data_IF_500358948675
#
_entry.id   IF_500358948675
#
_cell.length_a   1.000
_cell.length_b   1.000
_cell.length_c   1.000
_cell.angle_alpha   90.00
_cell.angle_beta   90.00
_cell.angle_gamma   90.00
#
_symmetry.space_group_name_H-M   'P 1'
#
loop_
_entity.id
_entity.type
_entity.pdbx_description
1 polymer ?
#
# COMPACT_ATOMS: atom_id res chain seq x y z
N UNK A 1 14.55 -8.90 -3.73
CA UNK A 1 13.56 -8.97 -3.49
C UNK A 1 12.62 -9.81 -2.56
N UNK A 2 12.09 -9.06 -1.33
CA UNK A 2 11.30 -9.87 -0.30
C UNK A 2 10.48 -10.74 -0.82
N UNK A 3 10.18 -12.08 0.27
CA UNK A 3 10.04 -13.21 -0.18
C UNK A 3 8.16 -12.87 0.02
N UNK A 4 7.25 -13.45 -1.06
CA UNK A 4 6.38 -13.61 -0.53
C UNK A 4 5.37 -14.37 0.83
N UNK A 5 4.59 -13.31 1.54
CA UNK A 5 4.45 -13.88 2.76
C UNK A 5 5.62 -13.07 4.13
N UNK A 6 6.49 -12.22 3.76
CA UNK A 6 7.72 -11.62 4.58
C UNK A 6 7.20 -10.21 4.88
N UNK A 7 7.77 -9.72 5.53
CA UNK A 7 7.90 -7.97 6.17
C UNK A 7 9.48 -7.95 6.60
N UNK A 8 9.81 -6.86 6.39
CA UNK A 8 10.36 -6.52 7.27
C UNK A 8 9.88 -5.11 7.99
N UNK A 9 11.22 -4.82 8.92
CA UNK A 9 11.16 -3.22 9.45
C UNK A 9 11.84 -2.40 9.70
N UNK A 10 11.90 -1.32 9.46
CA UNK A 10 12.89 -0.30 9.52
C UNK A 10 12.90 0.38 10.71
N UNK A 11 13.47 0.28 11.82
CA UNK A 11 13.61 0.94 12.39
C UNK A 11 14.07 2.65 12.61
N UNK A 12 14.99 3.24 11.97
CA UNK A 12 14.73 4.47 11.36
C UNK A 12 13.56 5.22 10.73
N UNK A 13 12.81 4.59 10.10
CA UNK A 13 11.78 5.29 9.32
C UNK A 13 10.55 4.82 10.27
N UNK A 14 10.80 4.34 11.31
CA UNK A 14 9.83 3.28 12.12
C UNK A 14 8.27 3.05 11.18
N UNK A 15 8.89 2.34 10.03
CA UNK A 15 8.18 1.39 8.75
C UNK A 15 8.35 -0.02 8.81
N UNK A 16 6.83 -0.63 8.10
CA UNK A 16 7.32 -1.92 7.62
C UNK A 16 6.59 -2.28 5.95
N UNK A 17 7.72 -2.92 5.49
CA UNK A 17 7.50 -3.01 4.21
C UNK A 17 7.20 -4.23 4.08
N UNK A 18 6.01 -4.79 3.60
CA UNK A 18 5.53 -6.50 3.30
C UNK A 18 5.28 -7.06 2.20
N UNK A 19 5.82 -7.74 1.42
CA UNK A 19 5.24 -8.67 0.59
C UNK A 19 4.32 -9.48 1.06
N UNK A 20 2.88 -9.35 0.27
CA UNK A 20 2.05 -10.25 -0.13
C UNK A 20 1.76 -11.38 -0.31
N UNK A 21 0.90 -12.31 0.04
CA UNK A 21 1.20 -14.12 -0.99
C UNK A 21 0.60 -13.41 -2.70
N UNK A 22 -0.52 -12.54 -2.74
CA UNK A 22 -0.60 -12.53 -4.33
C UNK A 22 0.75 -11.34 -4.62
N UNK A 23 1.62 -10.95 -4.46
CA UNK A 23 2.63 -10.39 -4.96
C UNK A 23 2.33 -8.77 -4.83
N UNK A 24 1.70 -8.33 -3.94
CA UNK A 24 1.42 -7.30 -3.62
C UNK A 24 2.95 -6.50 -2.33
N UNK A 25 3.30 -5.20 -2.38
CA UNK A 25 3.61 -4.52 -1.53
C UNK A 25 3.19 -3.61 -1.08
N UNK A 26 2.97 -3.89 0.56
CA UNK A 26 2.47 -2.83 1.81
C UNK A 26 3.53 -2.23 2.10
N UNK A 27 3.03 -1.07 2.08
CA UNK A 27 4.12 -0.17 3.35
C UNK A 27 2.75 0.14 4.44
N UNK A 28 3.41 -0.04 5.75
CA UNK A 28 2.78 0.16 6.84
C UNK A 28 3.21 1.06 8.05
N UNK A 29 2.94 2.20 8.60
CA UNK A 29 3.28 2.76 9.02
C UNK A 29 2.88 2.31 11.30
N UNK A 30 3.44 2.82 12.35
CA UNK A 30 2.63 2.20 13.59
C UNK A 30 1.43 3.15 13.67
N UNK A 31 0.98 4.01 13.32
CA UNK A 31 -0.29 4.81 13.35
C UNK A 31 -1.61 4.08 12.77
N UNK A 32 -1.16 2.89 11.88
CA UNK A 32 -1.77 2.16 11.36
C UNK A 32 -1.92 2.67 9.83
N UNK A 33 -1.39 3.70 9.29
CA UNK A 33 -1.63 3.95 7.71
C UNK A 33 -0.84 3.12 7.12
N UNK A 34 -1.66 2.29 5.86
CA UNK A 34 -1.41 1.59 4.99
C UNK A 34 -1.49 2.28 3.32
N UNK A 35 0.01 1.72 2.99
CA UNK A 35 0.10 2.21 1.13
C UNK A 35 0.49 1.03 0.64
N UNK A 36 -1.05 0.87 -0.23
CA UNK A 36 -0.65 -0.57 -1.26
C UNK A 36 0.12 -0.20 -2.20
N UNK A 37 0.67 -0.88 -2.99
CA UNK A 37 1.58 -1.08 -4.13
C UNK A 37 0.99 -1.85 -5.13
N UNK A 38 1.26 -1.46 -6.76
CA UNK A 38 0.98 -2.52 -7.58
C UNK A 38 2.01 -3.31 -7.86
N UNK A 39 2.11 -4.26 -9.18
CA UNK A 39 3.31 -4.78 -9.32
C UNK A 39 3.96 -3.54 -10.06
N UNK A 40 5.26 -4.32 -10.37
CA UNK A 40 6.33 -3.75 -10.35
C UNK A 40 6.46 -3.37 -12.03
N UNK A 41 6.25 -2.37 -13.00
CA UNK A 41 6.38 -2.31 -14.02
C UNK A 41 8.15 -2.86 -14.98
N UNK A 42 8.30 -2.60 -16.52
CA UNK A 42 9.37 -2.46 -16.79
C UNK A 42 10.57 -1.89 -16.26
N UNK A 43 10.48 -0.10 -16.24
CA UNK A 43 11.35 0.55 -15.14
C UNK A 43 11.39 0.42 -13.65
N UNK A 44 10.72 -0.54 -13.09
CA UNK A 44 11.32 -1.19 -11.93
C UNK A 44 10.03 -0.20 -10.73
N UNK A 45 8.91 0.38 -11.63
CA UNK A 45 8.45 1.28 -10.55
C UNK A 45 7.20 0.44 -10.53
N UNK A 46 6.68 1.03 -9.19
CA UNK A 46 5.31 0.53 -8.72
C UNK A 46 4.39 1.37 -8.23
N UNK A 47 3.15 1.43 -8.69
CA UNK A 47 2.11 2.31 -8.51
C UNK A 47 1.43 2.33 -7.20
N UNK A 48 0.96 3.23 -6.67
CA UNK A 48 0.38 3.59 -5.30
C UNK A 48 -1.09 3.18 -6.02
N UNK A 49 -1.66 1.91 -5.37
CA UNK A 49 -3.27 1.59 -5.87
C UNK A 49 -4.12 2.15 -4.86
N UNK A 50 -3.65 2.46 -3.55
CA UNK A 50 -4.67 2.94 -2.37
C UNK A 50 -3.81 2.69 -1.09
N UNK A 51 -4.57 3.96 -0.43
CA UNK A 51 -4.09 4.22 1.02
C UNK A 51 -5.27 3.72 2.17
N UNK A 52 -4.63 3.26 3.34
CA UNK A 52 -5.73 3.09 4.29
C UNK A 52 -5.70 4.29 5.31
N UNK A 53 -6.09 5.17 5.31
CA UNK A 53 -5.36 5.99 7.04
C UNK A 53 -5.93 5.31 8.24
N UNK A 54 -5.25 6.06 8.86
CA UNK A 54 -5.77 5.64 10.87
C UNK A 54 -7.16 5.42 11.05
N UNK A 55 -7.78 6.29 10.26
CA UNK A 55 -10.04 6.44 10.26
C UNK A 55 -10.46 5.31 9.67
N UNK A 56 -9.19 4.40 9.06
CA UNK A 56 -9.81 3.29 7.96
C UNK A 56 -10.87 4.21 6.48
N UNK A 57 -10.13 5.46 6.55
CA UNK A 57 -10.34 5.60 5.40
C UNK A 57 -10.13 5.14 4.37
N UNK A 58 -10.29 4.23 2.94
CA UNK A 58 -9.70 4.21 1.99
C UNK A 58 -9.68 5.18 0.79
N UNK A 59 -8.57 5.13 0.16
CA UNK A 59 -9.14 6.06 -0.61
C UNK A 59 -7.62 5.44 -2.38
N UNK A 60 -8.80 5.24 -2.96
CA UNK A 60 -8.22 4.58 -4.14
C UNK A 60 -7.08 5.13 -5.57
N UNK A 61 -6.50 5.39 -5.73
CA UNK A 61 -5.97 6.15 -6.83
C UNK A 61 -5.53 5.53 -8.10
N UNK A 62 -5.53 6.14 -9.45
CA UNK A 62 -5.61 5.73 -10.67
C UNK A 62 -4.08 6.31 -11.57
N UNK A 63 -3.93 6.41 -12.69
CA UNK A 63 -2.77 7.34 -13.21
C UNK A 63 -3.34 6.75 -14.67
N UNK A 64 -3.53 9.19 -14.76
CA UNK A 64 -3.88 8.79 -15.97
C UNK A 64 -2.90 10.10 -16.31
N UNK A 65 -2.28 9.94 -18.18
CA UNK A 65 -0.98 10.52 -18.78
C UNK A 65 0.17 10.31 -17.27
N UNK A 66 0.76 9.65 -16.60
CA UNK A 66 1.78 9.20 -16.20
C UNK A 66 1.64 9.90 -14.29
N UNK A 67 0.45 10.42 -14.29
CA UNK A 67 0.61 11.29 -13.33
C UNK A 67 -0.53 10.38 -12.09
N UNK A 68 -0.32 10.87 -11.03
CA UNK A 68 -1.15 9.75 -9.78
C UNK A 68 -2.59 10.54 -9.53
N UNK A 69 -3.87 10.31 -9.93
CA UNK A 69 -4.87 10.66 -9.80
C UNK A 69 -5.77 9.51 -8.57
N UNK A 70 -6.72 10.30 -7.57
CA UNK A 70 -7.02 10.02 -6.92
C UNK A 70 -9.07 9.53 -7.42
N UNK A 71 -9.09 8.89 -7.27
CA UNK A 71 -10.44 7.83 -8.16
C UNK A 71 -11.54 8.56 -7.44
N UNK A 72 -11.64 7.98 -5.98
CA UNK A 72 -12.58 7.59 -5.01
C UNK A 72 -12.11 7.57 -3.11
N UNK A 73 -12.85 7.61 -2.41
CA UNK A 73 -12.56 7.59 -1.54
C UNK A 73 -13.97 7.04 -0.55
N UNK A 74 -13.85 6.34 0.11
CA UNK A 74 -14.91 5.96 1.01
C UNK A 74 -14.11 4.90 2.56
N UNK A 75 -14.95 4.80 3.94
CA UNK A 75 -14.87 4.50 4.69
C UNK A 75 -15.10 2.68 4.76
N UNK A 76 -13.61 1.72 4.95
CA UNK A 76 -13.98 0.62 5.45
C UNK A 76 -14.55 -0.01 6.49
N UNK A 77 -15.64 -0.37 6.59
CA UNK A 77 -15.92 -1.10 7.70
C UNK A 77 -15.35 -2.15 7.83
N UNK A 78 -14.74 -2.67 9.34
CA UNK A 78 -14.02 -3.70 9.74
C UNK A 78 -14.39 -4.73 8.92
N UNK A 79 -13.33 -5.02 8.48
CA UNK A 79 -13.77 -6.97 8.30
C UNK A 79 -13.67 -7.41 9.40
N UNK A 80 -14.88 -8.34 10.23
CA UNK A 80 -14.29 -8.92 11.42
C UNK A 80 -13.40 -10.34 11.11
N UNK A 81 -12.04 -10.25 11.62
CA UNK A 81 -11.88 -11.91 11.45
C UNK A 81 -12.27 -13.15 12.21
#
# INVERSE_FOLDING_TARGET
MLTPGHQIFDPEEQLYLSRLHDGRYVLHYTDRSYYVFGDFDSDGMAYLLFMETPHRQRIVFGHEGGRLVRITCWITKGRVR
#
